data_IF_594604188155
#
_entry.id   IF_594604188155
#
_cell.length_a   1.000
_cell.length_b   1.000
_cell.length_c   1.000
_cell.angle_alpha   90.00
_cell.angle_beta   90.00
_cell.angle_gamma   90.00
#
_symmetry.space_group_name_H-M   'P 1'
#
loop_
_entity.id
_entity.type
_entity.pdbx_description
1 polymer ?
#
# COMPACT_ATOMS: atom_id res chain seq x y z
N UNK A 1 -12.36 14.47 -6.42
CA UNK A 1 -10.70 14.10 -6.73
C UNK A 1 -9.95 13.00 -6.66
N UNK A 2 -10.61 12.30 -5.24
CA UNK A 2 -10.37 10.34 -4.86
C UNK A 2 -10.94 9.47 -5.98
N UNK A 3 -11.98 9.59 -6.86
CA UNK A 3 -12.95 8.88 -7.53
C UNK A 3 -11.98 8.04 -8.42
N UNK A 4 -10.89 8.87 -9.09
CA UNK A 4 -10.12 7.84 -9.65
C UNK A 4 -9.80 6.89 -9.59
N UNK A 5 -8.82 7.27 -8.49
CA UNK A 5 -7.88 6.25 -7.46
C UNK A 5 -8.59 5.06 -6.61
N UNK A 6 -9.92 6.02 -5.55
CA UNK A 6 -10.77 5.48 -4.62
C UNK A 6 -11.73 4.22 -4.98
N UNK A 7 -12.36 5.12 -6.26
CA UNK A 7 -13.55 4.49 -6.92
C UNK A 7 -14.65 5.27 -5.98
N UNK A 8 -15.67 4.39 -6.01
CA UNK A 8 -17.11 4.65 -4.69
C UNK A 8 -17.04 3.56 -3.55
N UNK A 9 -15.77 3.20 -3.37
CA UNK A 9 -15.80 2.46 -2.40
C UNK A 9 -15.49 3.28 -0.56
N UNK A 10 -15.13 2.33 0.06
CA UNK A 10 -15.67 3.32 1.25
C UNK A 10 -14.76 4.26 1.93
N UNK A 11 -13.80 4.97 1.19
CA UNK A 11 -13.05 6.09 1.83
C UNK A 11 -13.91 7.41 0.89
N UNK A 12 -15.32 7.15 -0.39
CA UNK A 12 -15.58 7.92 -1.39
C UNK A 12 -17.25 7.91 -1.22
N UNK A 13 -17.55 7.16 -0.32
CA UNK A 13 -19.15 6.76 -0.24
C UNK A 13 -19.37 7.45 0.99
N UNK A 14 -20.70 7.72 0.77
CA UNK A 14 -21.13 8.72 2.24
C UNK A 14 -22.85 7.76 2.30
N UNK A 15 -23.49 8.44 3.80
CA UNK A 15 -24.75 7.96 4.05
C UNK A 15 -24.76 6.50 4.37
N UNK A 16 -25.94 6.24 3.87
CA UNK A 16 -26.50 4.46 3.58
C UNK A 16 -25.11 3.40 3.12
N UNK A 17 -24.70 4.02 1.98
CA UNK A 17 -24.43 3.59 1.11
C UNK A 17 -22.49 3.33 1.89
N UNK A 18 -22.17 4.23 2.64
CA UNK A 18 -20.78 4.23 3.61
C UNK A 18 -20.91 3.07 4.47
N UNK A 19 -22.54 3.69 5.26
CA UNK A 19 -22.72 2.70 6.57
C UNK A 19 -22.78 0.72 6.06
N UNK A 20 -23.40 0.50 4.90
CA UNK A 20 -23.91 -0.68 4.08
C UNK A 20 -21.78 -1.04 3.90
N UNK A 21 -21.36 -0.25 3.29
CA UNK A 21 -19.98 -0.86 2.93
C UNK A 21 -18.95 -1.06 4.23
N UNK A 22 -19.14 -0.55 5.26
CA UNK A 22 -18.36 0.06 6.41
C UNK A 22 -18.62 -1.53 7.29
N UNK A 23 -19.95 -1.76 7.09
CA UNK A 23 -20.76 -3.08 7.64
C UNK A 23 -19.90 -4.22 7.46
N UNK A 24 -19.83 -4.25 5.88
CA UNK A 24 -19.55 -5.49 5.32
C UNK A 24 -18.24 -5.52 5.56
N UNK A 25 -17.17 -4.32 5.10
CA UNK A 25 -15.94 -4.43 5.52
C UNK A 25 -15.04 -4.65 6.81
N UNK A 26 -16.12 -3.90 7.53
CA UNK A 26 -15.80 -4.50 9.50
C UNK A 26 -15.85 -5.72 9.31
N UNK A 27 -16.61 -6.92 9.22
CA UNK A 27 -16.45 -8.07 9.46
C UNK A 27 -15.53 -8.68 8.50
N UNK A 28 -14.83 -8.19 7.44
CA UNK A 28 -14.09 -8.64 7.13
C UNK A 28 -12.51 -8.49 7.79
N UNK A 29 -12.38 -7.55 8.59
CA UNK A 29 -11.33 -6.76 9.14
C UNK A 29 -11.91 -7.13 10.48
N UNK A 30 -12.51 -7.98 11.02
CA UNK A 30 -12.42 -8.09 12.37
C UNK A 30 -11.38 -8.68 12.87
N UNK A 31 -11.81 -8.70 14.41
CA UNK A 31 -10.32 -8.84 15.20
C UNK A 31 -9.75 -10.27 15.05
N UNK A 32 -10.55 -11.63 13.94
CA UNK A 32 -10.06 -12.80 14.12
C UNK A 32 -9.35 -12.97 12.51
N UNK A 33 -9.28 -12.39 11.59
CA UNK A 33 -8.79 -12.07 10.71
C UNK A 33 -7.63 -11.13 10.67
N UNK A 34 -7.70 -10.06 11.76
CA UNK A 34 -6.62 -9.24 11.58
C UNK A 34 -5.95 -9.21 12.87
N UNK A 35 -5.76 -10.25 14.08
CA UNK A 35 -5.46 -10.46 15.52
C UNK A 35 -4.70 -12.12 14.75
N UNK A 36 -3.53 -11.81 15.07
CA UNK A 36 -2.17 -12.67 15.45
C UNK A 36 -1.59 -13.55 14.14
N UNK A 37 -1.96 -14.30 13.44
CA UNK A 37 -1.78 -14.90 12.59
C UNK A 37 -1.31 -14.34 11.27
N UNK A 38 -1.28 -13.41 10.31
CA UNK A 38 -0.64 -12.85 8.94
C UNK A 38 0.18 -11.59 9.62
N UNK A 39 0.14 -10.84 10.07
CA UNK A 39 1.04 -10.15 11.01
C UNK A 39 1.93 -10.72 11.99
N UNK A 40 1.79 -11.50 12.60
CA UNK A 40 2.95 -12.36 13.62
C UNK A 40 3.50 -12.98 12.75
N UNK A 41 2.73 -13.65 11.97
CA UNK A 41 3.76 -14.68 10.95
C UNK A 41 4.78 -13.62 10.44
N UNK A 42 4.26 -12.87 9.12
CA UNK A 42 5.23 -11.78 8.75
C UNK A 42 6.55 -11.24 9.94
N UNK A 43 5.93 -11.00 11.20
CA UNK A 43 7.23 -10.43 12.23
C UNK A 43 8.34 -11.79 11.98
N UNK A 44 7.81 -12.65 12.37
CA UNK A 44 8.41 -14.13 13.06
C UNK A 44 9.27 -15.01 11.53
N UNK A 45 8.65 -14.34 10.44
CA UNK A 45 8.74 -15.14 9.36
C UNK A 45 9.95 -14.68 8.37
N UNK A 46 9.65 -13.44 8.00
CA UNK A 46 10.13 -11.96 7.26
C UNK A 46 11.35 -11.05 8.14
N UNK A 47 10.57 -9.89 9.07
CA UNK A 47 11.10 -9.16 9.30
C UNK A 47 12.45 -9.22 10.36
N UNK A 48 11.92 -10.43 11.82
CA UNK A 48 13.17 -10.59 12.35
C UNK A 48 13.64 -11.44 11.56
N UNK A 49 14.04 -12.54 10.49
CA UNK A 49 15.36 -13.07 9.95
C UNK A 49 16.24 -12.09 9.57
N UNK A 50 15.91 -10.86 8.79
CA UNK A 50 16.28 -9.98 7.90
C UNK A 50 16.90 -9.01 8.92
N UNK A 51 16.13 -8.21 9.91
CA UNK A 51 17.03 -7.79 11.05
C UNK A 51 18.08 -8.33 11.47
N UNK A 52 17.71 -9.69 11.73
CA UNK A 52 19.05 -10.63 12.39
C UNK A 52 20.12 -10.79 11.61
N UNK A 53 19.99 -10.68 10.36
CA UNK A 53 20.59 -11.05 9.18
C UNK A 53 21.64 -10.24 8.87
N UNK A 54 20.92 -8.80 9.25
CA UNK A 54 21.82 -7.26 9.11
C UNK A 54 22.30 -7.33 10.07
N UNK A 55 21.99 -7.50 11.22
CA UNK A 55 22.41 -6.93 12.38
C UNK A 55 24.09 -8.22 12.73
N UNK A 56 23.70 -9.29 12.00
CA UNK A 56 25.14 -10.29 12.12
C UNK A 56 26.56 -10.16 11.19
N UNK A 57 25.73 -9.40 9.42
CA UNK A 57 26.26 -8.93 8.51
C UNK A 57 26.98 -7.50 8.64
N UNK A 58 26.76 -6.57 9.72
CA UNK A 58 26.97 -5.20 9.83
C UNK A 58 26.63 -4.37 8.95
N UNK A 59 25.28 -4.81 8.05
CA UNK A 59 24.91 -4.35 7.12
C UNK A 59 23.89 -3.33 7.36
N UNK A 60 23.98 -1.85 6.65
CA UNK A 60 22.80 -0.63 7.44
C UNK A 60 21.53 -1.06 6.49
N UNK A 61 20.62 -1.09 6.99
CA UNK A 61 19.14 -1.38 6.71
C UNK A 61 18.55 0.09 6.51
N UNK A 62 17.97 0.60 5.52
CA UNK A 62 16.79 1.87 5.72
C UNK A 62 15.48 1.13 6.48
N UNK A 63 15.38 1.22 7.37
CA UNK A 63 13.99 0.99 8.32
C UNK A 63 12.78 1.23 7.65
N UNK A 64 12.54 2.67 7.27
CA UNK A 64 11.45 3.11 6.42
C UNK A 64 11.22 2.14 5.30
N UNK A 65 12.37 1.92 4.43
CA UNK A 65 11.79 0.85 2.78
C UNK A 65 11.53 -0.33 3.74
N UNK A 66 12.31 -1.09 4.67
CA UNK A 66 12.05 -2.46 5.08
C UNK A 66 10.47 -2.44 5.88
N UNK A 67 10.29 -0.98 6.28
CA UNK A 67 8.89 -1.15 7.47
C UNK A 67 7.64 -1.26 6.38
N UNK A 68 7.91 -0.47 5.12
CA UNK A 68 6.97 -0.16 3.52
C UNK A 68 6.25 -1.35 3.15
N UNK A 69 7.84 -1.93 2.44
CA UNK A 69 7.66 -3.40 1.96
C UNK A 69 6.71 -4.58 3.44
N UNK A 70 7.12 -4.56 4.11
CA UNK A 70 6.92 -5.12 5.70
C UNK A 70 4.93 -4.80 5.38
N UNK A 71 4.58 -3.40 5.21
CA UNK A 71 3.10 -2.90 5.44
C UNK A 71 2.53 -3.28 3.99
N UNK A 72 2.72 -3.29 2.91
CA UNK A 72 2.55 -3.64 1.89
C UNK A 72 1.85 -5.16 1.79
N UNK A 73 3.13 -6.05 1.95
CA UNK A 73 2.58 -7.54 2.38
C UNK A 73 1.71 -7.57 2.90
N UNK A 74 2.10 -7.20 4.33
CA UNK A 74 0.72 -7.68 5.26
C UNK A 74 -0.83 -7.24 4.79
N UNK A 75 -0.58 -6.17 3.93
CA UNK A 75 -1.97 -5.18 3.97
C UNK A 75 -2.99 -6.23 2.59
N UNK A 76 -1.40 -6.50 1.92
CA UNK A 76 -2.46 -7.28 0.64
C UNK A 76 -2.57 -8.77 0.79
N UNK A 77 -1.81 -9.78 2.01
CA UNK A 77 -2.06 -10.29 2.62
C UNK A 77 -3.74 -10.73 3.13
N UNK A 78 -3.96 -9.47 3.75
CA UNK A 78 -5.08 -9.08 4.75
C UNK A 78 -6.34 -8.48 4.11
N UNK A 79 -6.05 -8.13 2.77
CA UNK A 79 -7.22 -7.55 2.12
C UNK A 79 -7.55 -8.25 0.87
N UNK A 80 -6.31 -8.88 0.20
CA UNK A 80 -6.39 -9.26 -0.70
C UNK A 80 -6.44 -10.72 -1.42
N UNK A 81 -5.69 -11.48 0.29
CA UNK A 81 -4.98 -12.64 0.31
C UNK A 81 -4.07 -13.46 -0.49
N UNK A 82 -3.45 -12.19 -0.90
CA UNK A 82 -1.95 -12.74 -1.75
C UNK A 82 -0.72 -11.84 -1.33
N UNK A 83 -0.06 -12.86 -1.30
CA UNK A 83 1.49 -12.41 -0.94
C UNK A 83 2.32 -11.85 -1.71
N UNK A 84 2.40 -10.90 -1.78
CA UNK A 84 3.84 -9.86 -2.71
C UNK A 84 5.08 -10.22 -2.02
N UNK A 85 5.32 -10.91 -1.63
CA UNK A 85 6.96 -10.99 -1.07
C UNK A 85 7.73 -10.10 -1.24
N UNK A 86 7.52 -8.78 -1.07
CA UNK A 86 8.11 -7.75 -1.52
C UNK A 86 9.43 -7.48 -0.29
N UNK A 87 9.00 -8.37 1.29
CA UNK A 87 9.73 -8.09 2.48
C UNK A 87 10.73 -9.56 2.03
N UNK A 88 10.43 -10.33 1.24
CA UNK A 88 11.08 -11.83 1.12
C UNK A 88 12.79 -12.04 0.32
N UNK A 89 13.78 -12.12 1.23
CA UNK A 89 14.92 -12.46 0.45
C UNK A 89 15.74 -11.45 -0.07
N UNK A 90 16.82 -10.98 0.75
CA UNK A 90 18.16 -10.81 0.51
C UNK A 90 18.64 -9.53 -1.02
N UNK A 91 17.48 -8.70 -1.07
CA UNK A 91 17.47 -7.92 -1.94
C UNK A 91 17.31 -7.81 -3.35
N UNK A 92 17.13 -9.05 -3.75
CA UNK A 92 15.85 -9.40 -4.98
C UNK A 92 14.51 -9.43 -4.98
N UNK A 93 14.45 -8.09 -5.22
CA UNK A 93 12.88 -7.80 -5.14
C UNK A 93 12.53 -8.28 -6.53
N UNK A 94 11.64 -9.25 -7.28
CA UNK A 94 11.36 -9.84 -8.35
C UNK A 94 11.07 -8.26 -9.01
N UNK A 95 11.12 -8.01 -10.38
CA UNK A 95 11.06 -6.82 -10.83
C UNK A 95 9.46 -6.59 -10.85
N UNK A 96 8.76 -7.42 -11.36
CA UNK A 96 7.17 -7.33 -11.35
C UNK A 96 6.67 -6.70 -10.05
N UNK A 97 7.08 -7.36 -8.93
CA UNK A 97 6.62 -6.84 -7.57
C UNK A 97 7.28 -5.55 -6.81
N UNK A 98 8.88 -4.87 -7.38
CA UNK A 98 8.89 -3.64 -7.37
C UNK A 98 8.19 -2.32 -8.10
N UNK A 99 7.64 -3.02 -9.55
CA UNK A 99 7.11 -2.22 -10.42
C UNK A 99 5.77 -2.07 -9.44
N UNK A 100 4.90 -3.45 -9.13
CA UNK A 100 3.49 -2.71 -8.82
C UNK A 100 3.24 -1.87 -6.72
N UNK A 101 4.45 -2.18 -6.08
CA UNK A 101 4.65 -1.51 -5.15
C UNK A 101 4.95 0.43 -5.63
N UNK A 102 5.82 0.26 -6.74
CA UNK A 102 6.41 1.84 -7.21
C UNK A 102 4.85 2.73 -7.94
N UNK A 103 4.19 1.75 -8.77
CA UNK A 103 3.02 2.30 -9.60
C UNK A 103 1.89 2.66 -8.24
N UNK A 104 2.37 2.20 -7.47
CA UNK A 104 0.92 2.03 -6.44
C UNK A 104 1.21 3.12 -5.13
N UNK A 105 2.71 3.04 -5.21
CA UNK A 105 2.99 4.74 -4.58
C UNK A 105 2.74 5.87 -5.32
N UNK A 106 3.43 5.89 -6.46
CA UNK A 106 2.75 7.29 -7.50
C UNK A 106 1.59 7.51 -7.74
N UNK A 107 0.73 6.14 -7.75
CA UNK A 107 -0.42 7.00 -7.76
C UNK A 107 -1.03 7.33 -6.67
N UNK A 108 -0.33 6.80 -5.42
CA UNK A 108 -1.40 7.93 -3.62
C UNK A 108 -0.54 8.93 -3.55
N UNK A 109 1.07 9.36 -4.28
CA UNK A 109 1.38 10.79 -4.67
C UNK A 109 0.46 11.44 -5.25
N UNK A 110 0.15 10.99 -6.77
CA UNK A 110 -0.73 11.98 -7.11
C UNK A 110 -1.72 12.17 -6.75
N UNK A 111 -2.60 11.14 -6.37
CA UNK A 111 -3.76 11.46 -5.77
C UNK A 111 -4.18 12.38 -4.55
N UNK A 112 -2.84 12.06 -3.47
CA UNK A 112 -2.45 13.05 -2.63
C UNK A 112 -2.47 14.69 -2.52
N UNK A 113 -1.51 14.34 -4.23
CA UNK A 113 -0.91 16.12 -4.87
C UNK A 113 -2.06 16.80 -4.98
N UNK A 114 -3.17 15.76 -5.89
CA UNK A 114 -4.58 16.76 -6.23
C UNK A 114 -5.34 16.96 -5.52
N UNK A 115 -5.29 16.20 -4.10
CA UNK A 115 -6.25 16.75 -3.13
C UNK A 115 -5.58 17.79 -2.55
N UNK A 116 -4.72 18.06 -2.40
CA UNK A 116 -3.78 18.72 -1.47
C UNK A 116 -3.85 19.87 -2.76
N UNK A 117 -4.08 20.03 -4.12
CA UNK A 117 -3.96 21.23 -4.82
C UNK A 117 -4.81 22.79 -4.78
N UNK A 118 -4.30 23.66 -4.26
CA UNK A 118 -5.15 24.93 -4.28
C UNK A 118 -6.43 25.34 -5.05
N UNK A 119 -6.14 24.53 -6.31
CA UNK A 119 -6.53 24.84 -7.77
C UNK A 119 -7.54 24.04 -8.31
N UNK A 120 -8.41 24.02 -8.08
CA UNK A 120 -8.72 22.31 -8.87
C UNK A 120 -8.52 22.32 -10.37
N UNK A 121 -8.22 23.21 -10.58
CA UNK A 121 -7.97 23.34 -12.45
C UNK A 121 -6.71 23.34 -13.11
N UNK A 122 -5.56 23.50 -12.13
CA UNK A 122 -4.18 23.17 -12.27
C UNK A 122 -4.00 21.71 -12.50
N UNK A 123 -4.31 20.73 -11.71
CA UNK A 123 -4.44 19.31 -12.56
C UNK A 123 -4.89 18.67 -13.65
N UNK A 124 -6.28 19.43 -14.27
CA UNK A 124 -6.77 19.34 -15.72
C UNK A 124 -5.34 19.70 -16.34
N UNK A 125 -4.96 21.25 -16.57
CA UNK A 125 -4.53 22.12 -16.94
C UNK A 125 -3.02 20.71 -16.84
N UNK A 126 -2.26 20.26 -16.23
CA UNK A 126 -1.01 19.71 -16.14
C UNK A 126 -1.35 18.14 -16.93
N UNK A 127 -2.47 17.61 -16.55
CA UNK A 127 -3.01 16.01 -17.46
C UNK A 127 -3.26 16.37 -19.03
N UNK A 128 -3.73 18.21 -19.19
CA UNK A 128 -3.66 18.20 -20.81
C UNK A 128 -2.50 18.13 -21.24
N UNK A 129 -1.63 19.37 -20.78
CA UNK A 129 0.07 19.35 -20.78
C UNK A 129 1.00 18.15 -21.00
N UNK A 130 0.29 16.89 -20.57
CA UNK A 130 1.05 15.93 -20.28
C UNK A 130 2.40 15.58 -19.21
N UNK A 131 2.33 16.81 -17.95
CA UNK A 131 3.08 16.84 -17.55
C UNK A 131 2.56 15.95 -15.71
N UNK A 132 3.54 14.76 -15.05
CA UNK A 132 3.39 13.90 -14.55
C UNK A 132 1.98 12.65 -14.56
N UNK A 133 1.40 12.55 -15.03
CA UNK A 133 0.57 11.65 -15.56
C UNK A 133 1.11 10.10 -16.13
N UNK A 134 0.40 9.18 -15.02
CA UNK A 134 0.69 8.03 -15.16
C UNK A 134 0.70 7.17 -16.44
N UNK A 135 1.61 7.08 -17.02
CA UNK A 135 1.43 6.54 -18.51
C UNK A 135 1.01 5.02 -18.04
N UNK A 136 -0.65 4.80 -18.55
CA UNK A 136 -1.14 3.44 -18.29
C UNK A 136 -0.64 2.87 -20.05
#
# INVERSE_FOLDING_TARGET
MLRDFLGHGLFNSDGEQWLWQRKNASLQFTSRSLRGSVVQAEVADRLIPLLRRAATSGEVVDLQDVLERFAFDTICKVAFGHDPCCLADGGVVDEARSEFMRAFGEAQDLVVGRFLDPVEVSWKVKKWLNVGTISM
#
